data_IF_483698033385
#
_entry.id   IF_483698033385
#
_cell.length_a   1.000
_cell.length_b   1.000
_cell.length_c   1.000
_cell.angle_alpha   90.00
_cell.angle_beta   90.00
_cell.angle_gamma   90.00
#
_symmetry.space_group_name_H-M   'P 1'
#
loop_
_entity.id
_entity.type
_entity.pdbx_description
1 polymer ?
#
# COMPACT_ATOMS: atom_id res chain seq x y z
N UNK A 1 -8.50 -4.56 -0.69
CA UNK A 1 -8.43 -5.82 -0.35
C UNK A 1 -8.70 -6.75 -0.51
N UNK A 2 -8.35 -8.20 -1.10
CA UNK A 2 -8.73 -9.32 -1.05
C UNK A 2 -10.16 -9.72 -0.58
N UNK A 3 -10.20 -9.57 0.75
CA UNK A 3 -11.67 -9.87 1.77
C UNK A 3 -12.64 -8.27 1.41
N UNK A 4 -12.43 -7.60 0.20
CA UNK A 4 -13.52 -6.45 0.34
C UNK A 4 -13.96 -7.12 -1.62
N UNK A 5 -13.34 -7.96 -1.76
CA UNK A 5 -13.54 -7.87 -3.40
C UNK A 5 -12.64 -6.91 -4.43
N UNK A 6 -11.99 -5.94 -3.82
CA UNK A 6 -11.11 -5.48 -4.70
C UNK A 6 -9.49 -5.11 -4.55
N UNK A 7 -8.35 -4.43 -5.16
CA UNK A 7 -7.49 -4.90 -4.99
C UNK A 7 -6.85 -3.61 -3.77
N UNK A 8 -5.38 -3.69 -3.24
CA UNK A 8 -5.19 -2.82 -2.19
C UNK A 8 -5.33 -1.03 -3.16
N UNK A 9 -6.29 -0.72 -2.30
CA UNK A 9 -6.44 1.13 -3.27
C UNK A 9 -5.71 2.16 -2.18
N UNK A 10 -5.12 2.89 -2.44
CA UNK A 10 -4.56 4.09 -1.88
C UNK A 10 -5.76 5.06 -1.41
N UNK A 11 -6.26 5.29 -0.56
CA UNK A 11 -8.21 6.14 -0.55
C UNK A 11 -7.43 6.87 -0.30
N UNK A 12 -6.54 7.87 0.97
CA UNK A 12 -5.94 8.81 0.78
C UNK A 12 -4.49 9.21 1.28
N UNK A 13 -3.83 10.10 0.41
CA UNK A 13 -2.90 10.33 0.99
C UNK A 13 -2.76 11.99 2.11
N UNK A 14 -1.88 11.75 3.06
CA UNK A 14 -1.91 13.03 3.78
C UNK A 14 -1.06 14.22 3.37
N UNK A 15 -1.32 15.55 3.30
CA UNK A 15 -0.54 16.57 3.02
C UNK A 15 0.23 16.23 3.59
N UNK A 16 1.65 16.95 2.79
CA UNK A 16 2.86 17.33 3.47
C UNK A 16 3.33 15.75 3.97
N UNK A 17 3.08 14.53 4.27
CA UNK A 17 3.82 13.49 4.38
C UNK A 17 4.74 12.67 3.48
N UNK A 18 5.54 11.97 3.83
CA UNK A 18 6.67 11.31 3.09
C UNK A 18 5.91 10.36 1.91
N UNK A 19 4.26 10.14 2.05
CA UNK A 19 3.72 9.47 0.97
C UNK A 19 3.43 10.51 -0.35
N UNK A 20 2.95 11.85 -0.25
CA UNK A 20 2.57 12.88 -0.77
C UNK A 20 3.84 13.31 -1.43
N UNK A 21 5.27 12.99 -1.02
CA UNK A 21 6.70 13.61 -1.27
C UNK A 21 7.09 12.31 -2.07
N UNK A 22 6.99 11.13 -1.91
CA UNK A 22 6.76 10.34 -2.98
C UNK A 22 6.30 9.96 -4.46
N UNK A 23 5.64 11.14 -4.15
CA UNK A 23 4.50 11.14 -5.70
C UNK A 23 3.25 9.91 -5.45
N UNK A 24 2.97 9.40 -4.38
CA UNK A 24 1.83 8.64 -3.98
C UNK A 24 0.32 9.73 -4.57
N UNK A 25 -0.68 8.81 -5.06
CA UNK A 25 -1.68 9.55 -5.08
C UNK A 25 -2.99 8.32 -4.59
N UNK A 26 -3.83 9.09 -4.43
CA UNK A 26 -5.61 8.85 -3.96
C UNK A 26 -5.23 7.88 -5.42
N UNK A 27 -6.39 6.81 -5.23
CA UNK A 27 -7.09 5.75 -6.06
C UNK A 27 -5.44 4.43 -6.78
N UNK A 28 -4.51 5.32 -6.22
CA UNK A 28 -3.32 4.32 -6.97
C UNK A 28 -3.52 2.64 -6.38
N UNK A 29 -3.35 1.85 -6.55
CA UNK A 29 -3.38 0.21 -6.43
C UNK A 29 -2.09 -0.51 -5.86
N UNK A 30 -1.68 -0.83 -5.10
CA UNK A 30 -0.71 -1.38 -4.31
C UNK A 30 -0.64 -2.65 -5.06
N UNK A 31 0.87 -2.88 -5.33
CA UNK A 31 0.66 -4.11 -5.89
C UNK A 31 2.07 -5.49 -5.39
N UNK A 32 2.46 -4.58 -4.75
CA UNK A 32 3.63 -4.79 -3.70
C UNK A 32 3.97 -4.14 -3.11
N UNK A 33 4.38 -4.81 -1.47
CA UNK A 33 4.29 -4.45 -0.08
C UNK A 33 6.03 -5.27 -0.15
N UNK A 34 7.23 -4.30 0.05
CA UNK A 34 8.91 -4.81 -0.30
C UNK A 34 8.77 -5.71 -0.80
N UNK A 35 9.15 -7.03 -0.62
CA UNK A 35 9.56 -8.08 -1.81
C UNK A 35 8.19 -9.16 -1.63
N UNK A 36 6.95 -8.51 -0.65
CA UNK A 36 5.33 -9.19 -0.88
C UNK A 36 4.20 -8.88 -2.22
N UNK A 37 3.77 -9.40 -2.61
CA UNK A 37 3.30 -9.53 -4.08
C UNK A 37 1.67 -9.12 -2.62
N UNK A 38 0.97 -8.01 -3.23
CA UNK A 38 -0.43 -7.96 -2.28
C UNK A 38 -1.69 -8.41 -2.94
N UNK A 39 -1.36 -9.17 -4.76
CA UNK A 39 -2.45 -9.98 -5.11
C UNK A 39 -3.49 -10.64 -4.34
N UNK A 40 -2.59 -11.29 -3.13
CA UNK A 40 -3.56 -12.59 -2.27
C UNK A 40 -3.89 -12.13 -0.97
N UNK A 41 -2.81 -10.75 -0.60
CA UNK A 41 -3.52 -10.62 0.86
C UNK A 41 -4.70 -9.42 1.02
N UNK A 42 -5.17 -10.08 2.46
CA UNK A 42 -6.65 -9.51 2.63
C UNK A 42 -5.81 -8.04 3.67
N UNK A 43 -6.63 -6.92 3.56
CA UNK A 43 -6.38 -5.79 4.17
C UNK A 43 -5.91 -5.86 5.79
N UNK A 44 -5.91 -6.80 6.58
CA UNK A 44 -5.54 -6.80 7.96
C UNK A 44 -3.66 -7.10 7.72
N UNK A 45 -3.78 -8.68 6.45
CA UNK A 45 -2.37 -8.79 6.45
C UNK A 45 -1.50 -7.40 6.12
N UNK A 46 -2.05 -7.10 4.83
CA UNK A 46 -1.36 -5.77 4.19
C UNK A 46 -0.69 -4.61 5.12
N UNK A 47 -1.62 -4.31 6.26
CA UNK A 47 -1.56 -3.13 7.57
C UNK A 47 -0.50 -3.85 8.52
N UNK A 48 -0.42 -5.37 8.31
CA UNK A 48 0.61 -5.76 9.60
C UNK A 48 1.97 -5.99 8.59
N UNK A 49 1.89 -6.32 7.21
CA UNK A 49 3.12 -6.71 6.47
C UNK A 49 3.48 -4.61 6.29
N UNK A 50 2.90 -4.18 6.23
CA UNK A 50 3.42 -2.44 6.23
C UNK A 50 3.97 -2.31 7.57
N UNK A 51 2.99 -2.69 8.46
CA UNK A 51 3.76 -2.30 10.14
C UNK A 51 5.07 -3.12 10.65
N UNK A 52 5.27 -4.25 10.07
CA UNK A 52 6.54 -4.95 10.05
C UNK A 52 7.40 -4.24 9.23
N UNK A 53 7.39 -3.71 8.17
CA UNK A 53 8.59 -3.18 7.55
C UNK A 53 8.88 -1.79 8.86
N UNK A 54 9.98 -1.48 9.50
CA UNK A 54 10.57 -0.68 10.65
C UNK A 54 10.76 0.60 10.17
N UNK A 55 12.16 1.19 9.92
CA UNK A 55 12.62 2.46 8.84
C UNK A 55 12.19 2.23 7.67
N UNK A 56 12.31 1.70 6.40
CA UNK A 56 11.74 1.76 5.11
C UNK A 56 10.96 1.32 4.71
N UNK A 57 9.56 1.24 4.23
CA UNK A 57 8.47 1.13 3.20
C UNK A 57 8.80 1.44 1.97
N UNK A 58 8.89 -0.05 1.45
CA UNK A 58 9.20 0.06 -0.24
C UNK A 58 7.39 -0.38 -0.66
N UNK A 59 6.65 0.40 -1.39
CA UNK A 59 6.16 0.28 -2.27
C UNK A 59 5.65 0.08 -3.30
N UNK A 60 5.21 -0.57 -4.54
CA UNK A 60 5.12 -0.81 -5.89
C UNK A 60 3.94 -0.78 -6.07
N UNK A 61 2.93 0.25 -6.67
CA UNK A 61 2.08 1.42 -7.15
C UNK A 61 1.75 0.81 -8.86
N UNK A 62 0.51 0.94 -8.76
CA UNK A 62 0.24 0.90 -10.28
C UNK A 62 -0.97 1.43 -10.71
N UNK A 63 -0.63 2.26 -11.80
CA UNK A 63 -2.47 3.23 -12.08
C UNK A 63 -2.80 2.23 -12.90
#
# INVERSE_FOLDING_TARGET
GKDFGCPLQIQKVNPSSLAERCGMQANDYIVKIGQTSTEHLKHPDAQETIKQQNNTLELTLQR
#
